data_IF_290446475750
#
_entry.id   IF_290446475750
#
_cell.length_a   1.000
_cell.length_b   1.000
_cell.length_c   1.000
_cell.angle_alpha   90.00
_cell.angle_beta   90.00
_cell.angle_gamma   90.00
#
_symmetry.space_group_name_H-M   'P 1'
#
loop_
_entity.id
_entity.type
_entity.pdbx_description
1 polymer ?
#
# COMPACT_ATOMS: atom_id res chain seq x y z
N UNK A 1 25.78 84.05 1.93
CA UNK A 1 25.68 83.75 3.56
C UNK A 1 25.03 82.50 3.27
N UNK A 2 26.11 81.56 3.33
CA UNK A 2 25.76 80.13 3.65
C UNK A 2 25.46 80.29 5.36
N UNK A 3 24.06 79.73 5.95
CA UNK A 3 24.29 78.48 7.26
C UNK A 3 23.11 77.89 6.79
N UNK A 4 23.16 75.97 7.41
CA UNK A 4 22.15 75.25 7.81
C UNK A 4 20.80 74.75 7.65
N UNK A 5 20.47 73.82 7.16
CA UNK A 5 20.25 72.35 7.76
C UNK A 5 19.89 72.80 9.19
N UNK A 6 18.68 72.22 9.25
CA UNK A 6 18.26 70.79 10.36
C UNK A 6 16.91 70.76 9.96
N UNK A 7 16.31 69.19 9.94
CA UNK A 7 15.60 68.74 11.27
C UNK A 7 14.24 69.17 12.03
N UNK A 8 13.37 68.95 11.31
CA UNK A 8 12.07 68.22 12.64
C UNK A 8 11.38 66.94 11.83
N UNK A 9 12.32 65.69 12.15
CA UNK A 9 11.86 64.97 12.26
C UNK A 9 11.64 64.08 13.50
N UNK A 10 10.34 64.40 14.14
CA UNK A 10 10.27 63.53 15.19
C UNK A 10 8.83 62.96 14.70
N UNK A 11 8.63 61.92 15.19
CA UNK A 11 8.68 60.70 15.66
C UNK A 11 7.10 59.96 15.92
N UNK A 12 6.87 59.57 14.52
CA UNK A 12 5.61 58.60 14.68
C UNK A 12 6.39 57.29 15.61
N UNK A 13 6.03 57.04 17.06
CA UNK A 13 6.16 56.07 17.90
C UNK A 13 5.84 54.90 17.85
N UNK A 14 6.77 54.34 16.58
CA UNK A 14 6.47 52.76 17.10
C UNK A 14 5.94 52.06 18.34
N UNK A 15 4.50 51.92 18.65
CA UNK A 15 3.88 50.55 19.88
C UNK A 15 4.70 49.50 19.42
N UNK A 16 5.90 49.42 20.28
CA UNK A 16 6.40 47.70 20.63
C UNK A 16 5.45 46.67 20.77
N UNK A 17 4.90 45.89 20.55
CA UNK A 17 3.75 44.90 20.32
C UNK A 17 4.90 44.09 21.59
N UNK A 18 4.74 43.91 22.92
CA UNK A 18 5.85 43.26 23.62
C UNK A 18 5.17 41.59 23.86
N UNK A 19 5.66 41.28 22.86
CA UNK A 19 5.18 39.58 22.88
C UNK A 19 5.91 38.74 23.90
N UNK A 20 4.82 38.62 25.34
CA UNK A 20 5.56 37.64 26.29
C UNK A 20 5.87 35.95 25.84
N UNK A 21 6.80 35.77 25.74
CA UNK A 21 7.79 34.78 25.30
C UNK A 21 6.88 33.23 25.19
N UNK A 22 6.10 33.39 26.44
CA UNK A 22 5.18 32.35 27.03
C UNK A 22 3.51 32.03 25.95
N UNK A 23 3.51 33.00 25.31
CA UNK A 23 2.35 32.60 24.61
C UNK A 23 3.07 32.74 23.00
N UNK A 24 4.38 32.78 22.87
CA UNK A 24 4.69 31.91 21.47
C UNK A 24 4.65 30.91 20.89
N UNK A 25 4.59 29.95 22.24
CA UNK A 25 4.13 28.62 22.10
C UNK A 25 2.92 28.36 21.84
N UNK A 26 1.95 28.63 22.54
CA UNK A 26 0.04 28.42 22.33
C UNK A 26 -0.24 29.21 20.99
N UNK A 27 0.66 30.48 20.62
CA UNK A 27 0.25 31.27 19.41
C UNK A 27 0.35 30.46 18.29
N UNK A 28 1.59 29.77 18.30
CA UNK A 28 2.12 29.11 16.76
C UNK A 28 0.85 28.05 16.90
N UNK A 29 0.42 27.12 17.74
CA UNK A 29 -0.14 26.51 17.58
C UNK A 29 -1.45 26.72 17.25
N UNK A 30 -2.28 27.43 17.38
CA UNK A 30 -3.09 28.09 16.92
C UNK A 30 -3.16 28.49 15.23
N UNK A 31 -2.12 29.34 14.84
CA UNK A 31 -2.02 29.53 13.45
C UNK A 31 -1.44 28.42 12.95
N UNK A 32 -0.87 27.61 13.72
CA UNK A 32 -0.82 26.11 12.70
C UNK A 32 -2.32 25.15 12.36
N UNK A 33 -3.52 25.46 13.28
CA UNK A 33 -4.84 25.07 13.24
C UNK A 33 -5.58 25.53 12.36
N UNK A 34 -5.14 26.70 12.21
CA UNK A 34 -6.25 27.92 10.82
C UNK A 34 -5.65 27.26 9.81
N UNK A 35 -4.28 27.20 9.22
CA UNK A 35 -4.02 27.05 8.45
C UNK A 35 -4.49 25.56 7.76
N UNK A 36 -3.85 24.51 8.59
CA UNK A 36 -4.40 23.51 7.99
C UNK A 36 -6.15 22.85 7.88
N UNK A 37 -6.80 23.96 8.92
CA UNK A 37 -7.82 23.58 9.05
C UNK A 37 -8.62 23.82 7.68
N UNK A 38 -8.38 25.66 7.20
CA UNK A 38 -8.62 25.99 6.08
C UNK A 38 -8.41 25.13 5.00
N UNK A 39 -6.65 24.72 4.51
CA UNK A 39 -6.79 23.99 3.77
C UNK A 39 -7.60 23.03 2.95
N UNK A 40 -8.27 22.33 4.13
CA UNK A 40 -9.15 20.69 3.99
C UNK A 40 -10.46 21.84 3.80
N UNK A 41 -10.56 22.43 3.74
CA UNK A 41 -12.40 22.98 3.75
C UNK A 41 -12.04 23.63 1.98
N UNK A 42 -11.10 24.16 1.89
CA UNK A 42 -10.81 25.12 0.55
C UNK A 42 -10.48 23.69 -0.48
N UNK A 43 -9.94 22.55 -0.26
CA UNK A 43 -10.06 21.30 -1.36
C UNK A 43 -11.91 20.74 -1.11
N UNK A 44 -12.37 20.48 -0.10
CA UNK A 44 -13.89 20.49 -0.05
C UNK A 44 -14.67 21.45 -0.86
N UNK A 45 -14.39 22.13 -1.73
CA UNK A 45 -15.45 22.90 -2.64
C UNK A 45 -16.34 21.95 -3.35
N UNK A 46 -17.52 21.43 -2.84
CA UNK A 46 -18.18 20.27 -3.96
C UNK A 46 -18.28 21.13 -4.85
N UNK A 47 -17.85 20.97 -6.19
CA UNK A 47 -18.21 21.16 -7.94
C UNK A 47 -19.78 20.81 -8.16
N UNK A 48 -20.41 21.91 -7.78
CA UNK A 48 -22.18 21.33 -7.98
C UNK A 48 -22.17 21.66 -9.37
N UNK A 49 -21.72 21.62 -10.70
CA UNK A 49 -22.17 21.94 -11.36
C UNK A 49 -21.11 20.67 -12.58
N UNK A 50 -20.76 19.67 -12.43
CA UNK A 50 -20.41 18.87 -13.25
C UNK A 50 -20.10 17.92 -13.26
N UNK A 51 -21.30 17.21 -12.59
CA UNK A 51 -21.99 15.61 -12.28
C UNK A 51 -22.76 15.23 -12.74
N UNK A 52 -23.71 16.53 -13.51
CA UNK A 52 -24.76 16.20 -14.15
C UNK A 52 -24.33 16.27 -15.58
N UNK A 53 -23.24 16.82 -16.21
CA UNK A 53 -22.80 16.87 -17.66
C UNK A 53 -21.87 15.00 -17.79
N UNK A 54 -21.04 14.85 -16.85
CA UNK A 54 -20.60 13.67 -16.95
C UNK A 54 -21.52 11.97 -17.01
N UNK A 55 -22.50 12.26 -16.31
CA UNK A 55 -23.74 11.35 -16.04
C UNK A 55 -24.26 11.51 -17.87
N UNK A 56 -24.77 12.28 -18.84
CA UNK A 56 -25.52 12.65 -20.20
C UNK A 56 -24.49 12.10 -20.86
N UNK A 57 -23.17 12.68 -20.77
CA UNK A 57 -21.75 11.92 -21.99
C UNK A 57 -21.99 10.88 -22.03
N UNK A 58 -22.23 9.24 -21.12
CA UNK A 58 -21.89 8.37 -21.57
C UNK A 58 -23.16 7.02 -21.87
N UNK A 59 -23.70 8.11 -22.83
CA UNK A 59 -24.78 7.14 -23.36
C UNK A 59 -24.31 7.23 -24.69
N UNK A 60 -23.72 8.27 -25.50
CA UNK A 60 -23.24 7.57 -27.00
C UNK A 60 -21.68 7.29 -26.94
N UNK A 61 -21.65 5.95 -27.08
CA UNK A 61 -20.64 5.10 -28.37
C UNK A 61 -19.17 5.66 -28.42
N UNK A 62 -18.47 5.03 -27.16
CA UNK A 62 -17.19 5.36 -27.24
C UNK A 62 -16.71 3.55 -27.64
N UNK A 63 -16.52 3.46 -28.95
CA UNK A 63 -15.77 2.16 -29.61
C UNK A 63 -14.40 2.35 -28.73
N UNK A 64 -14.20 2.17 -27.16
CA UNK A 64 -13.30 0.89 -26.76
C UNK A 64 -13.54 -0.17 -27.34
N UNK A 65 -12.29 -0.71 -28.04
CA UNK A 65 -11.98 -1.77 -28.24
C UNK A 65 -11.26 -2.07 -27.26
N UNK A 66 -12.64 -2.95 -26.25
CA UNK A 66 -11.79 -2.89 -24.52
C UNK A 66 -11.06 -4.35 -25.11
N UNK A 67 -9.79 -4.31 -24.57
CA UNK A 67 -9.12 -5.87 -24.47
C UNK A 67 -10.00 -6.07 -23.61
N UNK A 68 -10.42 -7.78 -23.84
CA UNK A 68 -11.58 -8.67 -23.41
C UNK A 68 -10.49 -9.47 -22.99
N UNK A 69 -10.27 -9.01 -21.88
CA UNK A 69 -9.24 -10.43 -20.94
C UNK A 69 -10.15 -11.26 -21.00
N UNK A 70 -9.60 -12.43 -21.30
CA UNK A 70 -10.42 -13.46 -21.18
C UNK A 70 -9.96 -14.27 -19.58
N UNK A 71 -10.34 -13.84 -18.48
CA UNK A 71 -10.29 -14.27 -16.96
C UNK A 71 -9.93 -15.69 -16.79
N UNK A 72 -10.20 -16.43 -17.76
CA UNK A 72 -10.39 -18.12 -17.35
C UNK A 72 -8.69 -18.31 -18.50
N UNK A 73 -8.14 -17.13 -19.18
CA UNK A 73 -7.26 -17.89 -19.51
C UNK A 73 -6.21 -16.87 -18.91
N UNK A 74 -6.32 -16.46 -17.92
CA UNK A 74 -5.50 -16.21 -17.18
C UNK A 74 -5.25 -16.51 -15.85
N UNK A 75 -6.63 -16.85 -15.14
CA UNK A 75 -6.93 -17.95 -13.96
C UNK A 75 -7.81 -18.62 -14.15
N UNK A 76 -6.81 -20.09 -14.88
CA UNK A 76 -7.88 -21.36 -15.38
C UNK A 76 -7.94 -21.39 -14.33
N UNK A 77 -9.77 -21.97 -13.58
CA UNK A 77 -10.47 -22.25 -12.28
C UNK A 77 -9.71 -23.81 -11.95
N UNK A 78 -9.28 -24.36 -13.06
CA UNK A 78 -8.96 -25.86 -12.58
C UNK A 78 -6.77 -25.69 -12.50
N UNK A 79 -6.51 -24.45 -12.41
CA UNK A 79 -5.29 -24.18 -12.28
C UNK A 79 -4.46 -24.38 -12.91
N UNK A 80 -3.09 -24.56 -12.69
CA UNK A 80 -1.59 -24.90 -13.77
C UNK A 80 -0.48 -25.54 -13.59
N UNK A 81 -0.01 -26.88 -13.97
CA UNK A 81 0.66 -27.21 -13.45
C UNK A 81 2.22 -26.32 -13.27
N UNK A 82 2.78 -26.94 -12.67
CA UNK A 82 4.01 -25.65 -13.00
C UNK A 82 5.25 -26.86 -13.62
N UNK A 83 6.26 -26.11 -14.26
CA UNK A 83 6.99 -27.17 -15.18
C UNK A 83 8.59 -27.60 -14.11
N UNK A 84 8.27 -27.67 -12.66
CA UNK A 84 8.96 -28.07 -12.07
C UNK A 84 9.05 -29.46 -11.26
N UNK A 85 9.73 -29.79 -11.03
CA UNK A 85 9.76 -31.64 -9.98
C UNK A 85 10.39 -30.91 -8.54
N UNK A 86 9.18 -31.40 -8.02
CA UNK A 86 9.17 -30.74 -6.38
C UNK A 86 9.58 -31.65 -5.56
N UNK A 87 10.14 -33.09 -6.09
CA UNK A 87 10.85 -33.87 -4.98
C UNK A 87 10.16 -34.01 -3.69
N UNK A 88 11.66 -34.14 -2.36
CA UNK A 88 11.34 -33.46 -0.90
C UNK A 88 11.70 -32.15 -1.02
N UNK A 89 11.69 -31.09 -1.89
CA UNK A 89 12.31 -29.88 -1.15
C UNK A 89 11.47 -29.22 -0.26
N UNK A 90 10.29 -29.36 0.13
CA UNK A 90 9.52 -28.74 1.18
C UNK A 90 9.77 -29.70 2.62
N UNK A 91 10.22 -31.00 2.76
CA UNK A 91 10.61 -31.61 3.63
C UNK A 91 12.24 -30.97 3.91
N UNK A 92 12.73 -30.81 3.18
CA UNK A 92 14.40 -30.57 3.23
C UNK A 92 14.22 -28.89 4.02
N UNK A 93 13.24 -27.89 2.97
CA UNK A 93 13.46 -26.60 4.15
C UNK A 93 12.94 -26.87 5.24
N UNK A 94 11.99 -27.47 6.06
CA UNK A 94 11.77 -28.11 7.30
C UNK A 94 12.58 -28.94 7.87
N UNK A 95 13.29 -29.89 7.52
CA UNK A 95 14.57 -30.04 8.17
C UNK A 95 15.56 -29.10 8.57
N UNK A 96 15.92 -28.63 7.38
CA UNK A 96 16.65 -27.71 7.65
C UNK A 96 16.57 -26.40 8.54
N UNK A 97 15.26 -25.89 8.71
CA UNK A 97 14.60 -25.08 9.45
C UNK A 97 14.63 -23.93 9.00
N UNK A 98 15.03 -23.90 7.55
CA UNK A 98 14.23 -22.69 6.11
C UNK A 98 12.30 -22.28 6.87
N UNK A 99 12.14 -23.56 6.94
CA UNK A 99 10.53 -23.39 7.20
C UNK A 99 10.28 -24.18 8.91
N UNK A 100 9.70 -23.39 9.58
CA UNK A 100 9.35 -24.23 11.05
C UNK A 100 7.59 -24.16 10.41
N UNK A 101 7.73 -25.72 10.28
CA UNK A 101 6.61 -26.49 10.02
C UNK A 101 5.41 -26.23 11.04
N UNK A 102 5.17 -26.14 12.11
CA UNK A 102 4.62 -26.40 13.26
C UNK A 102 3.53 -24.37 13.37
N UNK A 103 5.17 -23.80 12.83
CA UNK A 103 4.65 -22.44 13.39
C UNK A 103 3.86 -21.83 11.66
N UNK A 104 4.59 -22.60 10.44
CA UNK A 104 3.95 -22.52 8.79
C UNK A 104 2.04 -22.77 9.17
N UNK A 105 1.89 -24.14 9.42
CA UNK A 105 0.51 -24.67 8.99
C UNK A 105 -0.37 -23.83 10.23
N UNK A 106 0.60 -23.16 11.38
CA UNK A 106 -0.57 -22.64 12.36
C UNK A 106 -0.80 -21.15 11.23
N UNK A 107 -0.38 -20.65 10.56
CA UNK A 107 -1.10 -19.39 9.50
C UNK A 107 -2.08 -19.64 8.99
N UNK A 108 -2.57 -21.20 8.25
CA UNK A 108 -3.34 -21.56 7.60
C UNK A 108 -4.53 -21.62 8.43
N UNK A 109 -4.68 -22.14 10.02
CA UNK A 109 -5.96 -22.34 10.68
C UNK A 109 -6.83 -21.61 10.66
N UNK A 110 -6.74 -20.40 10.89
CA UNK A 110 -8.00 -19.65 9.99
C UNK A 110 -8.09 -19.29 8.91
N UNK A 111 -7.98 -20.18 7.87
CA UNK A 111 -7.90 -20.11 6.67
C UNK A 111 -8.93 -21.61 6.40
N UNK A 112 -9.13 -22.42 7.04
CA UNK A 112 -9.21 -23.88 6.92
C UNK A 112 -8.39 -24.95 7.35
N UNK A 113 -7.45 -24.39 7.24
CA UNK A 113 -6.45 -25.52 7.39
C UNK A 113 -5.72 -25.41 6.37
N UNK A 114 -4.49 -26.47 6.41
CA UNK A 114 -3.89 -27.17 5.05
C UNK A 114 -4.32 -28.36 4.46
N UNK A 115 -4.72 -28.58 3.63
CA UNK A 115 -5.37 -29.91 2.92
C UNK A 115 -3.87 -30.71 2.79
N UNK A 116 -4.47 -31.70 2.50
CA UNK A 116 -3.40 -33.22 1.75
C UNK A 116 -2.35 -32.88 0.57
N UNK A 117 -2.93 -31.78 -0.02
CA UNK A 117 -1.76 -31.56 -0.77
C UNK A 117 -0.99 -31.00 -0.29
N UNK A 118 -1.46 -29.67 0.28
CA UNK A 118 -0.38 -28.56 0.98
C UNK A 118 0.43 -29.63 2.15
N UNK A 119 0.16 -29.96 2.25
CA UNK A 119 0.86 -31.10 3.37
C UNK A 119 1.87 -32.39 2.79
N UNK A 120 1.86 -32.54 1.52
CA UNK A 120 2.34 -33.64 0.84
C UNK A 120 3.67 -32.44 0.15
N UNK A 121 3.06 -31.13 -0.02
CA UNK A 121 4.06 -30.27 -0.53
C UNK A 121 5.68 -30.01 0.52
N UNK A 122 4.88 -29.78 1.62
CA UNK A 122 5.20 -29.15 2.54
C UNK A 122 6.04 -30.45 3.56
N UNK A 123 5.46 -31.61 3.22
CA UNK A 123 6.20 -32.83 3.86
C UNK A 123 6.34 -34.18 3.26
N UNK A 124 5.78 -34.58 2.22
CA UNK A 124 6.50 -35.22 1.21
C UNK A 124 7.54 -35.14 0.92
N UNK A 125 8.41 -36.68 0.63
CA UNK A 125 9.41 -37.04 0.31
C UNK A 125 9.44 -37.29 -1.86
N UNK A 126 8.39 -37.36 -2.11
CA UNK A 126 8.38 -38.03 -3.83
C UNK A 126 7.29 -37.49 -4.56
N UNK A 127 7.50 -36.07 -4.46
CA UNK A 127 6.49 -34.99 -5.38
C UNK A 127 6.86 -35.04 -6.72
N UNK A 128 6.28 -35.12 -7.36
CA UNK A 128 6.18 -34.84 -8.96
C UNK A 128 5.42 -33.27 -9.35
N UNK A 129 5.08 -32.79 -9.88
CA UNK A 129 4.53 -31.58 -10.47
C UNK A 129 3.61 -31.44 -9.60
N UNK A 130 3.78 -29.65 -9.16
CA UNK A 130 3.19 -29.32 -8.31
C UNK A 130 2.12 -28.61 -9.26
N UNK A 131 0.48 -28.29 -8.82
CA UNK A 131 -0.28 -28.22 -9.36
C UNK A 131 -0.76 -26.61 -8.44
N UNK A 132 -0.61 -25.36 -9.49
CA UNK A 132 -0.97 -24.23 -8.71
C UNK A 132 -2.69 -23.82 -9.32
N UNK A 133 -3.57 -23.81 -7.71
CA UNK A 133 -5.03 -23.49 -7.90
C UNK A 133 -4.67 -22.23 -7.45
N UNK A 134 -6.45 -21.35 -7.96
CA UNK A 134 -6.83 -20.26 -6.86
C UNK A 134 -6.37 -20.63 -5.14
N UNK A 135 -6.84 -22.09 -4.65
CA UNK A 135 -7.13 -21.96 -3.41
C UNK A 135 -5.83 -22.22 -2.94
N UNK A 136 -4.30 -22.94 -3.79
CA UNK A 136 -3.20 -23.26 -2.84
C UNK A 136 -2.12 -21.96 -3.02
N UNK A 137 -2.64 -21.02 -4.09
CA UNK A 137 -1.76 -19.94 -4.78
C UNK A 137 -1.16 -19.09 -3.56
N UNK A 138 -1.47 -19.07 -2.25
CA UNK A 138 -1.12 -18.43 -1.95
C UNK A 138 -0.21 -18.52 -0.28
N UNK A 139 -0.50 -19.95 -0.75
CA UNK A 139 0.57 -21.43 0.26
C UNK A 139 1.69 -21.44 -0.38
N UNK A 140 1.67 -21.92 -1.64
CA UNK A 140 2.90 -21.77 -2.85
C UNK A 140 3.48 -20.81 -2.61
N UNK A 141 3.21 -19.57 -2.89
CA UNK A 141 3.79 -18.72 -2.88
C UNK A 141 4.90 -18.40 -1.12
N UNK A 142 4.48 -18.68 -0.55
CA UNK A 142 4.94 -18.72 0.78
C UNK A 142 5.83 -19.77 0.98
N UNK A 143 5.66 -21.04 0.52
CA UNK A 143 6.40 -21.97 0.07
C UNK A 143 7.88 -21.60 -0.88
N UNK A 144 7.50 -20.93 -2.14
CA UNK A 144 8.45 -20.77 -2.67
C UNK A 144 8.95 -19.51 -1.92
N UNK A 145 8.58 -18.23 -1.62
CA UNK A 145 9.33 -17.75 -0.86
C UNK A 145 10.57 -18.00 -0.08
N UNK A 146 10.04 -19.01 0.89
CA UNK A 146 10.88 -19.81 2.14
C UNK A 146 12.34 -20.19 1.33
N UNK A 147 11.74 -20.59 -0.07
CA UNK A 147 13.08 -21.62 -0.67
C UNK A 147 13.58 -20.43 -1.33
N UNK A 148 13.46 -19.17 -1.56
CA UNK A 148 14.06 -18.08 -2.12
C UNK A 148 15.18 -17.54 -1.14
N UNK A 149 14.52 -17.80 0.40
CA UNK A 149 15.00 -16.67 1.50
C UNK A 149 16.16 -17.91 2.02
N UNK A 150 15.53 -19.02 1.73
CA UNK A 150 16.60 -20.26 2.36
C UNK A 150 18.25 -21.01 1.33
N UNK A 151 17.86 -20.47 -0.12
CA UNK A 151 19.14 -20.60 -1.00
C UNK A 151 19.84 -18.63 -0.74
N UNK A 152 21.24 -19.27 -0.38
CA UNK A 152 22.32 -18.54 -1.07
C UNK A 152 22.36 -17.87 -2.10
N UNK A 153 21.64 -16.62 -2.67
CA UNK A 153 21.80 -15.80 -3.84
C UNK A 153 22.99 -14.66 -3.78
#
# INVERSE_FOLDING_TARGET
MQVENEKKVEAAETKKVFFKKEYLLPLSIFVSAVIVGGALIYTSQPDKGKSAELLAQNSQGQNVQGVTIDENSIIPQEGIELPITWADLGAQMVEKGVINGSQFESLYTQRGGMDEEMKKILYGQDNGKIKMTPQNSGFLLNVLWALGLGNKN
#
